data_IF_919531082952
#
_entry.id   IF_919531082952
#
_cell.length_a   1.000
_cell.length_b   1.000
_cell.length_c   1.000
_cell.angle_alpha   90.00
_cell.angle_beta   90.00
_cell.angle_gamma   90.00
#
_symmetry.space_group_name_H-M   'P 1'
#
loop_
_entity.id
_entity.type
_entity.pdbx_description
1 polymer ?
#
# COMPACT_ATOMS: atom_id res chain seq x y z
N UNK A 1 -10.40 2.04 -11.01
CA UNK A 1 -9.49 1.45 -10.09
C UNK A 1 -9.09 2.46 -9.00
N UNK A 2 -9.25 2.40 -8.08
CA UNK A 2 -8.39 3.46 -7.04
C UNK A 2 -8.00 2.70 -5.89
N UNK A 3 -6.02 2.92 -5.45
CA UNK A 3 -5.62 2.28 -4.90
C UNK A 3 -5.59 3.69 -3.58
N UNK A 4 -5.80 3.20 -2.44
CA UNK A 4 -5.85 3.84 -1.34
C UNK A 4 -4.85 3.41 0.00
N UNK A 5 -3.37 4.09 0.18
CA UNK A 5 -2.48 4.02 1.13
C UNK A 5 -2.89 4.26 2.56
N UNK A 6 -2.44 3.80 3.32
CA UNK A 6 -3.13 4.17 4.96
C UNK A 6 -1.88 3.90 5.59
N UNK A 7 -1.01 4.57 6.23
CA UNK A 7 0.45 4.33 6.81
C UNK A 7 0.60 4.97 8.19
N UNK A 8 0.40 3.43 8.95
CA UNK A 8 0.79 3.87 10.48
C UNK A 8 1.48 3.32 11.19
N UNK A 9 2.21 3.71 11.84
CA UNK A 9 3.22 3.20 13.11
C UNK A 9 4.38 4.20 12.95
N UNK A 10 5.61 3.43 13.51
CA UNK A 10 6.78 4.37 13.50
C UNK A 10 7.11 5.12 14.73
N UNK A 11 7.83 6.17 14.64
CA UNK A 11 8.62 6.85 15.88
C UNK A 11 7.44 7.93 16.16
N UNK A 12 7.05 8.48 15.53
CA UNK A 12 5.90 9.53 15.90
C UNK A 12 4.65 9.13 15.64
N UNK A 13 4.01 7.83 15.47
CA UNK A 13 2.85 7.53 15.66
C UNK A 13 1.86 8.50 14.88
N UNK A 14 2.18 9.04 13.43
CA UNK A 14 1.73 9.45 12.80
C UNK A 14 0.96 8.83 12.04
N UNK A 15 -0.56 9.18 11.65
CA UNK A 15 -0.97 8.61 10.19
C UNK A 15 -0.83 9.07 9.08
N UNK A 16 -0.54 8.54 8.18
CA UNK A 16 -1.00 9.42 6.57
C UNK A 16 -1.88 8.62 5.85
N UNK A 17 -2.59 9.17 5.02
CA UNK A 17 -3.07 8.57 3.92
C UNK A 17 -2.83 9.43 2.79
N UNK A 18 -3.48 8.50 1.22
CA UNK A 18 -3.28 8.86 0.52
C UNK A 18 -4.15 7.41 -0.90
N UNK A 19 -4.29 8.21 -2.08
CA UNK A 19 -5.29 7.86 -2.85
C UNK A 19 -4.65 8.01 -4.16
N UNK A 20 -4.91 7.42 -5.19
CA UNK A 20 -4.51 7.25 -6.32
C UNK A 20 -5.08 6.40 -7.56
N UNK A 21 -5.92 7.33 -8.31
CA UNK A 21 -6.70 6.67 -9.61
C UNK A 21 -5.02 5.82 -10.47
N UNK A 22 -5.16 4.56 -10.43
CA UNK A 22 -4.49 3.76 -11.20
C UNK A 22 -4.27 4.08 -13.06
N UNK A 23 -5.41 5.01 -13.30
CA UNK A 23 -5.28 5.56 -14.65
C UNK A 23 -4.15 6.60 -14.64
N UNK A 24 -3.93 7.04 -13.69
CA UNK A 24 -2.63 7.91 -13.25
C UNK A 24 -1.29 7.54 -13.19
N UNK A 25 -1.70 6.25 -13.43
CA UNK A 25 -0.15 5.56 -13.17
C UNK A 25 0.63 4.93 -14.47
N UNK A 26 1.85 4.90 -15.13
CA UNK A 26 2.01 5.06 -16.52
C UNK A 26 3.89 4.14 -16.02
N UNK A 27 3.81 3.86 -17.31
CA UNK A 27 5.15 2.90 -17.11
C UNK A 27 5.01 1.43 -16.33
N UNK A 28 6.15 0.51 -17.19
CA UNK A 28 5.80 -0.83 -16.66
C UNK A 28 6.13 -1.22 -15.08
N UNK A 29 7.33 -0.19 -14.44
CA UNK A 29 7.24 -0.39 -13.13
C UNK A 29 5.87 -0.39 -12.66
N UNK A 30 4.85 0.26 -12.91
CA UNK A 30 4.03 0.78 -12.17
C UNK A 30 2.85 -0.45 -12.15
N UNK A 31 2.53 -1.32 -13.85
CA UNK A 31 2.12 -2.05 -14.00
C UNK A 31 2.19 -3.17 -13.26
N UNK A 32 3.75 -3.96 -12.97
CA UNK A 32 3.94 -5.10 -12.10
C UNK A 32 3.95 -4.21 -10.59
N UNK A 33 3.97 -3.40 -9.82
CA UNK A 33 3.53 -2.84 -8.60
C UNK A 33 2.12 -3.70 -8.58
N UNK A 34 1.17 -3.16 -9.14
CA UNK A 34 -0.26 -3.00 -9.16
C UNK A 34 -0.40 -4.91 -9.55
N UNK A 35 0.26 -5.53 -10.30
CA UNK A 35 -0.22 -6.62 -9.94
C UNK A 35 0.46 -7.60 -9.18
N UNK A 36 1.59 -6.99 -8.68
CA UNK A 36 1.65 -7.56 -7.25
C UNK A 36 0.90 -7.29 -5.91
N UNK A 37 0.36 -6.19 -6.06
CA UNK A 37 -0.65 -5.72 -5.34
C UNK A 37 -2.04 -6.71 -4.95
N UNK A 38 -2.35 -6.70 -6.45
CA UNK A 38 -3.32 -7.50 -6.46
C UNK A 38 -3.44 -9.20 -5.98
N UNK A 39 -2.33 -9.42 -6.53
CA UNK A 39 -1.55 -11.01 -6.28
C UNK A 39 -1.52 -11.18 -4.42
N UNK A 40 -1.30 -9.93 -3.25
CA UNK A 40 -1.32 -9.73 -2.58
C UNK A 40 -2.32 -10.39 -1.61
N UNK A 41 -3.33 -9.31 -2.41
CA UNK A 41 -4.85 -8.90 -1.99
C UNK A 41 -5.29 -10.39 -2.00
N UNK A 42 -5.05 -11.35 -3.02
CA UNK A 42 -5.68 -12.39 -3.38
C UNK A 42 -5.26 -13.55 -2.07
N UNK A 43 -4.04 -13.53 -1.97
CA UNK A 43 -3.07 -14.12 -0.83
C UNK A 43 -3.06 -13.50 -0.14
N UNK A 44 -3.16 -13.09 0.95
CA UNK A 44 -2.32 -12.14 2.12
C UNK A 44 -1.46 -12.81 2.98
N UNK A 45 -0.43 -12.28 2.85
CA UNK A 45 0.65 -13.08 4.19
C UNK A 45 0.66 -12.69 5.66
N UNK A 46 0.75 -14.08 5.95
CA UNK A 46 0.11 -14.31 7.50
C UNK A 46 1.32 -13.06 8.09
N UNK A 47 0.63 -12.34 9.17
CA UNK A 47 0.43 -11.21 9.63
C UNK A 47 1.13 -11.71 10.74
N UNK A 48 2.53 -11.86 10.80
CA UNK A 48 3.32 -12.07 12.20
C UNK A 48 3.32 -11.26 12.99
N UNK A 49 3.09 -11.43 14.37
CA UNK A 49 3.45 -10.04 15.31
C UNK A 49 4.00 -8.90 15.33
N UNK A 50 3.63 -8.07 14.85
CA UNK A 50 4.72 -6.86 14.32
C UNK A 50 5.38 -6.48 15.45
N UNK A 51 6.92 -6.20 14.53
CA UNK A 51 7.70 -5.25 15.30
C UNK A 51 7.08 -4.33 15.46
N UNK A 52 6.69 -3.51 16.48
CA UNK A 52 6.07 -2.59 16.73
C UNK A 52 7.19 -1.04 16.31
N UNK A 53 8.54 -1.00 15.54
CA UNK A 53 9.02 -0.43 14.98
C UNK A 53 8.92 0.32 14.08
N UNK A 54 8.49 -0.97 13.09
CA UNK A 54 7.73 -1.09 11.60
C UNK A 54 7.13 -0.23 11.42
N UNK A 55 6.83 0.71 10.24
CA UNK A 55 5.81 0.97 9.53
C UNK A 55 4.90 0.15 8.93
N UNK A 56 3.44 0.23 9.35
CA UNK A 56 2.49 -0.64 8.67
C UNK A 56 1.83 -0.03 7.87
N UNK A 57 1.61 -0.41 6.55
CA UNK A 57 0.92 0.03 5.14
C UNK A 57 -0.20 -1.06 4.94
N UNK A 58 -1.34 -0.24 5.12
CA UNK A 58 -2.84 -0.87 4.78
C UNK A 58 -3.08 -0.31 3.17
N UNK A 59 -3.01 -1.45 2.25
CA UNK A 59 -3.43 -1.17 0.87
C UNK A 59 -5.12 -1.48 0.44
N UNK A 60 -5.29 -0.82 -0.09
CA UNK A 60 -6.69 -0.87 -0.63
C UNK A 60 -7.13 -0.77 -1.98
N UNK A 61 -7.48 -1.79 -2.39
CA UNK A 61 -7.81 -1.27 -4.18
C UNK A 61 -9.74 -1.82 -3.82
N UNK A 62 -10.24 -0.41 -4.43
CA UNK A 62 -12.00 -0.13 -5.26
C UNK A 62 -11.89 -0.26 -6.51
N UNK A 63 -12.37 -1.30 -6.93
CA UNK A 63 -12.80 -1.58 -8.20
C UNK A 63 -14.31 -2.42 -8.47
N UNK A 64 -14.10 -2.39 -9.43
CA UNK A 64 -15.60 -2.50 -10.19
C UNK A 64 -16.42 -4.18 -9.64
N UNK A 65 -15.57 -5.19 -8.93
CA UNK A 65 -15.86 -5.92 -8.09
C UNK A 65 -15.64 -5.83 -6.75
N UNK A 66 -15.57 -4.75 -6.30
CA UNK A 66 -15.15 -4.32 -4.49
C UNK A 66 -14.44 -4.07 -4.24
N UNK A 67 -13.86 -4.08 -2.93
CA UNK A 67 -13.11 -3.47 -2.33
C UNK A 67 -12.35 -4.29 -1.70
N UNK A 68 -10.58 -4.84 -1.42
CA UNK A 68 -9.80 -5.45 -0.96
C UNK A 68 -8.49 -4.70 -0.38
N UNK A 69 -8.45 -5.27 0.79
CA UNK A 69 -7.74 -4.47 0.91
C UNK A 69 -6.15 -5.47 1.63
N UNK A 70 -5.06 -5.33 2.25
CA UNK A 70 -3.93 -6.25 2.64
C UNK A 70 -3.18 -5.48 3.30
N UNK A 71 -2.64 -5.65 4.56
CA UNK A 71 -1.96 -4.87 5.31
C UNK A 71 -1.21 -5.43 5.18
N UNK A 72 0.52 -4.95 5.23
CA UNK A 72 1.94 -4.92 5.34
C UNK A 72 2.52 -4.00 6.53
N UNK A 73 3.37 -4.85 6.92
CA UNK A 73 4.64 -4.05 7.86
C UNK A 73 6.00 -3.83 6.40
N UNK A 74 6.47 -3.01 6.80
CA UNK A 74 7.52 -2.22 5.61
C UNK A 74 8.25 -3.60 5.04
N UNK A 75 9.14 -4.61 5.86
CA UNK A 75 9.87 -5.75 5.49
C UNK A 75 9.48 -6.47 4.80
N UNK A 76 7.84 -7.02 4.78
CA UNK A 76 6.84 -7.60 4.44
C UNK A 76 6.94 -7.06 2.85
N UNK A 77 6.91 -5.65 2.73
CA UNK A 77 6.58 -5.15 1.37
C UNK A 77 7.66 -5.63 0.15
N UNK A 78 7.19 -6.33 -1.00
CA UNK A 78 7.90 -6.81 -2.23
C UNK A 78 8.59 -5.94 -2.81
N UNK A 79 9.86 -5.80 -3.44
CA UNK A 79 10.76 -4.79 -4.12
C UNK A 79 9.92 -4.08 -5.35
N UNK A 80 9.32 -5.14 -6.16
CA UNK A 80 8.49 -5.25 -7.28
C UNK A 80 7.17 -3.93 -6.92
N UNK A 81 6.64 -3.78 -5.79
CA UNK A 81 5.57 -3.01 -5.02
C UNK A 81 6.14 -1.33 -4.91
N UNK A 82 8.12 -1.25 -4.58
CA UNK A 82 8.54 -0.06 -4.20
C UNK A 82 7.78 1.55 -5.11
N UNK A 83 8.39 1.05 -6.30
CA UNK A 83 7.38 2.34 -7.35
C UNK A 83 5.89 3.00 -7.06
N UNK A 84 5.48 1.77 -6.54
CA UNK A 84 3.73 2.58 -6.08
C UNK A 84 3.60 2.92 -4.85
N UNK A 85 4.52 2.40 -3.55
CA UNK A 85 4.27 2.89 -2.02
C UNK A 85 5.54 4.32 -2.34
N UNK A 86 6.36 4.19 -3.38
CA UNK A 86 6.73 5.55 -3.13
C UNK A 86 6.17 7.00 -3.61
N UNK A 87 5.78 6.49 -5.03
CA UNK A 87 4.64 7.12 -5.11
C UNK A 87 3.15 7.52 -4.48
N UNK A 88 2.53 6.69 -3.76
CA UNK A 88 1.80 7.09 -2.75
C UNK A 88 2.29 8.09 -1.74
N UNK A 89 3.03 7.48 -1.23
CA UNK A 89 3.98 7.71 0.23
C UNK A 89 3.88 9.27 -0.42
N UNK A 90 4.85 9.50 -1.19
CA UNK A 90 4.80 10.89 -1.87
C UNK A 90 3.44 11.72 -2.15
N UNK A 91 2.66 11.28 -2.12
CA UNK A 91 1.17 11.96 -2.09
C UNK A 91 0.67 11.93 -0.53
N UNK A 92 0.79 11.49 0.25
CA UNK A 92 0.23 11.10 1.52
C UNK A 92 0.47 12.10 2.25
N UNK A 93 -0.55 12.51 3.12
CA UNK A 93 -1.05 13.49 4.13
C UNK A 93 -1.08 12.91 5.15
N UNK A 94 -1.34 13.64 6.25
CA UNK A 94 -1.35 13.30 7.65
C UNK A 94 -3.01 13.75 7.83
N UNK A 95 -3.40 12.16 9.06
CA UNK A 95 -4.77 12.65 8.86
C UNK A 95 -4.80 13.48 10.44
N UNK A 96 -5.29 14.33 10.34
CA UNK A 96 -5.75 14.89 11.50
C UNK A 96 -6.98 15.11 12.02
#
# INVERSE_FOLDING_TARGET
MIVSLERSGGFTGQRLTSSIETDELSGPEMAEALQALEALVSAPPATRAAVRSQPRYRLTIHGPSGQHMVELVESEVPAVMRPLLTELTRRARPVT
#
